data_IF_242737586363
#
_entry.id   IF_242737586363
#
_cell.length_a   1.000
_cell.length_b   1.000
_cell.length_c   1.000
_cell.angle_alpha   90.00
_cell.angle_beta   90.00
_cell.angle_gamma   90.00
#
_symmetry.space_group_name_H-M   'P 1'
#
loop_
_entity.id
_entity.type
_entity.pdbx_description
1 polymer ?
#
# COMPACT_ATOMS: atom_id res chain seq x y z
N UNK A 1 26.54 -6.55 7.42
CA UNK A 1 25.47 -8.05 7.61
C UNK A 1 24.57 -7.53 8.35
N UNK A 2 24.10 -6.30 8.90
CA UNK A 2 23.12 -6.15 9.83
C UNK A 2 21.27 -5.17 9.00
N UNK A 3 21.85 -5.16 7.80
CA UNK A 3 21.01 -4.62 6.66
C UNK A 3 20.36 -5.36 5.83
N UNK A 4 20.60 -6.60 5.85
CA UNK A 4 20.14 -7.50 5.02
C UNK A 4 19.41 -8.16 5.31
N UNK A 5 17.93 -7.47 5.92
CA UNK A 5 16.59 -8.14 6.40
C UNK A 5 15.93 -6.86 7.40
N UNK A 6 16.51 -6.08 7.57
CA UNK A 6 15.28 -5.14 8.03
C UNK A 6 14.61 -4.76 6.88
N UNK A 7 13.49 -4.58 7.13
CA UNK A 7 12.06 -4.28 5.87
C UNK A 7 12.62 -2.73 6.36
N UNK A 8 12.78 -2.12 4.68
CA UNK A 8 12.52 -0.36 4.45
C UNK A 8 11.75 0.25 5.09
N UNK A 9 10.44 -0.26 5.66
CA UNK A 9 9.24 0.28 6.61
C UNK A 9 8.98 -0.86 7.35
N UNK A 10 9.22 0.08 8.55
CA UNK A 10 8.62 -0.90 10.08
C UNK A 10 6.76 -1.26 9.53
N UNK A 11 6.20 -0.27 8.91
CA UNK A 11 4.37 -0.46 9.04
C UNK A 11 4.41 -1.89 7.85
N UNK A 12 5.21 -2.03 7.20
CA UNK A 12 5.24 -3.04 6.23
C UNK A 12 5.88 -4.25 6.65
N UNK A 13 6.72 -4.19 7.87
CA UNK A 13 6.78 -5.51 8.32
C UNK A 13 5.52 -6.08 9.10
N UNK A 14 4.98 -5.24 9.85
CA UNK A 14 3.67 -5.44 10.75
C UNK A 14 2.75 -5.97 9.96
N UNK A 15 2.33 -5.35 9.02
CA UNK A 15 1.24 -6.33 7.77
C UNK A 15 2.08 -7.72 7.70
N UNK A 16 2.74 -7.96 7.18
CA UNK A 16 3.32 -9.30 7.00
C UNK A 16 3.59 -10.28 7.67
N UNK A 17 3.82 -9.80 9.07
CA UNK A 17 3.42 -10.62 10.29
C UNK A 17 2.25 -10.66 10.80
N UNK A 18 1.41 -10.37 10.39
CA UNK A 18 -0.12 -10.09 10.53
C UNK A 18 -0.71 -9.32 11.93
N UNK A 19 0.30 -8.01 12.25
CA UNK A 19 -0.32 -7.76 13.30
C UNK A 19 -0.87 -5.98 13.40
N UNK A 20 -1.01 -5.70 12.05
CA UNK A 20 -1.71 -5.02 11.43
C UNK A 20 -2.39 -5.29 10.05
N UNK A 21 -3.58 -5.17 9.34
CA UNK A 21 -4.23 -5.50 8.32
C UNK A 21 -3.89 -4.26 7.23
N UNK A 22 -3.63 -2.79 7.87
CA UNK A 22 -3.53 -2.16 7.46
C UNK A 22 -2.57 -1.20 7.45
N UNK A 23 -2.18 0.16 6.73
CA UNK A 23 -1.25 0.86 6.85
C UNK A 23 -0.78 1.92 5.97
N UNK A 24 -0.89 3.70 6.60
CA UNK A 24 -1.06 4.67 6.23
C UNK A 24 0.69 5.10 6.15
N UNK A 25 0.97 5.83 5.29
CA UNK A 25 2.40 6.72 5.16
C UNK A 25 2.23 7.92 4.71
N UNK A 26 3.15 8.67 5.07
CA UNK A 26 2.98 9.90 4.69
C UNK A 26 4.73 10.23 4.27
N UNK A 27 5.18 11.07 3.66
CA UNK A 27 6.55 11.93 3.54
C UNK A 27 5.74 13.56 2.78
N UNK A 28 6.95 14.17 2.55
CA UNK A 28 6.54 15.30 1.32
C UNK A 28 5.51 15.27 0.41
N UNK A 29 5.46 14.17 -0.87
CA UNK A 29 5.14 14.01 -1.85
C UNK A 29 4.25 12.55 -1.72
N UNK A 30 4.60 12.10 -0.69
CA UNK A 30 3.62 9.88 -0.58
C UNK A 30 5.08 9.53 -1.75
N UNK A 31 5.64 10.07 -2.83
CA UNK A 31 6.53 8.66 -3.52
C UNK A 31 7.73 8.04 -3.06
N UNK A 32 8.48 8.82 -2.00
CA UNK A 32 9.26 7.81 -1.85
C UNK A 32 9.15 6.71 -0.95
N UNK A 33 7.83 7.46 0.45
CA UNK A 33 7.17 6.30 0.85
C UNK A 33 6.46 5.12 0.31
N UNK A 34 5.75 5.59 -0.85
CA UNK A 34 5.14 4.38 -1.75
C UNK A 34 6.16 3.66 -2.26
N UNK A 35 7.50 4.17 -2.84
CA UNK A 35 8.53 3.24 -3.67
C UNK A 35 9.75 2.63 -2.69
N UNK A 36 9.44 3.04 -1.11
CA UNK A 36 10.41 2.15 -0.43
C UNK A 36 9.26 0.90 0.10
N UNK A 37 7.93 1.24 0.28
CA UNK A 37 7.16 0.25 0.86
C UNK A 37 7.11 -0.79 -0.23
N UNK A 38 6.91 -0.39 -1.39
CA UNK A 38 6.67 -1.88 -2.82
C UNK A 38 7.99 -2.47 -2.83
N UNK A 39 8.84 -1.99 -2.19
CA UNK A 39 10.55 -2.90 -2.78
C UNK A 39 10.64 -4.16 -1.34
N UNK A 40 9.19 -4.17 -0.31
CA UNK A 40 9.53 -5.06 0.70
C UNK A 40 7.95 -6.16 0.19
N UNK A 41 8.80 -7.55 0.03
CA UNK A 41 7.70 -8.48 -1.22
C UNK A 41 6.40 -8.63 -0.14
N UNK A 42 5.73 -8.75 -0.83
CA UNK A 42 4.16 -9.09 -0.28
C UNK A 42 3.35 -7.58 -0.37
N UNK A 43 4.23 -6.62 -0.06
CA UNK A 43 3.52 -5.35 0.18
C UNK A 43 2.88 -4.60 -1.13
N UNK A 44 1.76 -4.12 -1.21
CA UNK A 44 1.45 -3.10 -2.24
C UNK A 44 0.88 -2.13 -1.30
N UNK A 45 1.95 -1.21 -1.71
CA UNK A 45 1.36 0.30 -1.47
C UNK A 45 1.00 1.89 -2.38
N UNK A 46 -0.09 2.18 -2.33
CA UNK A 46 -0.44 2.49 -3.62
C UNK A 46 -0.40 4.43 -3.00
N UNK A 47 -0.05 5.07 -4.27
CA UNK A 47 -0.05 6.73 -3.75
C UNK A 47 -1.47 7.11 -3.91
N UNK A 48 -2.09 8.06 -3.13
CA UNK A 48 -3.11 8.32 -3.27
C UNK A 48 -3.37 9.75 -2.89
N UNK A 49 -3.92 10.68 -4.32
CA UNK A 49 -4.40 11.89 -3.86
C UNK A 49 -6.05 12.51 -3.88
N UNK A 50 -7.01 11.68 -4.11
CA UNK A 50 -8.03 11.97 -4.11
C UNK A 50 -8.73 10.48 -3.66
N UNK A 51 -10.40 10.39 -3.57
CA UNK A 51 -10.74 9.14 -2.67
C UNK A 51 -11.29 8.41 -3.76
N UNK A 52 -11.20 8.56 -5.33
CA UNK A 52 -11.25 7.29 -6.38
C UNK A 52 -9.88 6.47 -6.13
N UNK A 53 -8.86 7.41 -6.48
CA UNK A 53 -7.24 6.75 -6.30
C UNK A 53 -7.54 5.52 -5.20
N UNK A 54 -8.01 5.99 -3.70
CA UNK A 54 -7.76 5.70 -2.68
C UNK A 54 -9.27 4.33 -2.48
N UNK A 55 -10.45 4.30 -3.24
CA UNK A 55 -10.71 3.26 -3.24
C UNK A 55 -10.34 2.31 -4.15
N UNK A 56 -9.84 2.08 -5.25
CA UNK A 56 -9.42 1.76 -6.21
C UNK A 56 -7.93 1.26 -6.02
N UNK A 57 -7.10 1.70 -4.99
CA UNK A 57 -6.31 0.78 -3.98
C UNK A 57 -6.60 0.21 -3.02
N UNK A 58 -7.85 -0.12 -2.73
CA UNK A 58 -8.42 -1.39 -2.21
C UNK A 58 -8.78 -2.10 -2.93
N UNK A 59 -10.24 -1.77 -3.04
CA UNK A 59 -11.08 -2.72 -4.79
C UNK A 59 -10.47 -2.98 -5.76
N UNK A 60 -9.13 -3.02 -6.11
CA UNK A 60 -8.80 -3.27 -7.56
C UNK A 60 -6.95 -3.54 -7.11
N UNK A 61 -6.47 -3.19 -6.49
CA UNK A 61 -5.02 -3.25 -5.96
C UNK A 61 -4.67 -4.24 -4.66
N UNK A 62 -5.46 -3.96 -3.65
CA UNK A 62 -5.69 -5.28 -2.62
C UNK A 62 -4.64 -4.50 -1.22
N UNK A 63 -4.39 -3.29 -2.12
CA UNK A 63 -2.86 -2.40 -1.06
C UNK A 63 -3.58 -2.64 -0.02
N UNK A 64 -2.75 -3.21 1.14
CA UNK A 64 -2.51 -2.67 2.16
C UNK A 64 -1.75 -1.83 2.67
N UNK A 65 -1.41 -0.90 2.06
CA UNK A 65 -0.29 0.78 2.43
C UNK A 65 -1.34 1.59 1.08
N UNK A 66 -2.11 2.42 1.87
CA UNK A 66 -1.67 4.08 1.08
C UNK A 66 -0.94 5.13 1.67
N UNK A 67 -0.14 5.68 0.65
CA UNK A 67 0.69 7.02 1.06
C UNK A 67 0.17 8.01 0.43
N UNK A 68 0.30 8.87 1.23
CA UNK A 68 -0.04 10.77 0.73
C UNK A 68 1.29 11.63 0.95
N UNK A 69 0.94 12.90 0.37
CA UNK A 69 2.16 14.04 0.11
C UNK A 69 1.22 14.65 1.23
N UNK A 70 2.15 14.92 2.42
CA UNK A 70 2.03 16.04 3.38
C UNK A 70 2.02 17.57 2.65
N UNK A 71 2.60 17.71 1.48
CA UNK A 71 3.21 19.19 0.94
C UNK A 71 1.53 19.27 -0.34
N UNK A 72 1.19 17.94 -0.71
CA UNK A 72 0.44 18.11 -1.92
C UNK A 72 -0.86 17.93 -1.66
N UNK A 73 -1.42 17.15 -0.64
CA UNK A 73 -2.82 17.58 -0.35
C UNK A 73 -3.11 17.66 1.60
N UNK A 74 -3.69 18.62 1.37
CA UNK A 74 -4.43 19.29 2.65
C UNK A 74 -5.11 18.22 3.67
N UNK A 75 -5.29 18.22 4.86
CA UNK A 75 -5.84 17.56 6.09
C UNK A 75 -6.93 16.95 6.07
N UNK A 76 -8.06 17.70 5.27
CA UNK A 76 -9.52 17.38 5.27
C UNK A 76 -9.42 16.40 4.40
N UNK A 77 -8.48 16.36 3.26
CA UNK A 77 -9.15 15.45 2.05
C UNK A 77 -8.27 14.13 2.39
N UNK A 78 -7.30 14.51 3.35
CA UNK A 78 -6.30 13.59 3.24
C UNK A 78 -7.63 11.95 4.13
N UNK A 79 -7.94 13.00 5.26
CA UNK A 79 -9.03 12.50 5.71
C UNK A 79 -10.34 11.34 5.39
N UNK A 80 -10.75 12.32 4.48
CA UNK A 80 -11.65 11.95 3.48
C UNK A 80 -11.01 10.33 2.32
N UNK A 81 -9.25 10.54 1.68
CA UNK A 81 -9.01 9.49 1.14
C UNK A 81 -8.91 8.26 1.91
N UNK A 82 -8.54 8.35 3.72
CA UNK A 82 -8.46 7.44 4.23
C UNK A 82 -9.26 6.90 4.24
N UNK A 83 -10.75 7.76 4.40
CA UNK A 83 -12.16 7.17 5.30
C UNK A 83 -12.34 6.07 3.85
N UNK A 84 -12.39 6.27 2.67
CA UNK A 84 -12.93 5.95 1.78
C UNK A 84 -12.07 4.58 1.22
N UNK A 85 -10.94 4.60 1.65
CA UNK A 85 -9.63 3.55 1.07
C UNK A 85 -10.40 2.98 2.70
N UNK A 86 -10.57 2.82 3.72
CA UNK A 86 -10.70 2.32 4.73
C UNK A 86 -12.28 1.66 4.80
N UNK A 87 -13.39 2.09 4.23
CA UNK A 87 -14.51 1.53 3.67
C UNK A 87 -14.28 0.59 2.59
N UNK A 88 -13.37 0.23 1.80
CA UNK A 88 -13.50 -0.21 0.70
C UNK A 88 -12.81 -1.15 0.79
N UNK A 89 -13.11 -2.99 0.42
CA UNK A 89 -12.65 -4.40 0.81
C UNK A 89 -12.47 -4.66 -1.04
N UNK A 90 -11.72 -5.66 -1.26
CA UNK A 90 -10.97 -6.47 -1.69
C UNK A 90 -11.98 -7.63 -2.41
N UNK A 91 -12.51 -7.58 -3.73
CA UNK A 91 -13.09 -8.92 -4.23
C UNK A 91 -12.26 -9.71 -4.78
N UNK A 92 -11.94 -11.35 -3.83
CA UNK A 92 -10.87 -12.14 -4.08
C UNK A 92 -11.08 -12.69 -5.44
N UNK A 93 -12.56 -12.71 -5.80
CA UNK A 93 -13.65 -13.05 -7.18
C UNK A 93 -13.76 -12.10 -8.01
N UNK A 94 -13.60 -11.18 -7.58
CA UNK A 94 -13.47 -9.61 -8.52
C UNK A 94 -12.39 -9.51 -9.87
N UNK A 95 -12.93 -8.57 -10.88
CA UNK A 95 -12.35 -8.84 -12.20
C UNK A 95 -10.30 -8.19 -12.04
N UNK A 96 -10.40 -7.78 -10.77
CA UNK A 96 -9.35 -7.34 -10.46
C UNK A 96 -8.35 -8.23 -10.02
N UNK A 97 -8.89 -9.96 -9.42
CA UNK A 97 -8.21 -10.78 -8.82
C UNK A 97 -6.60 -11.17 -9.85
N UNK A 98 -7.37 -11.27 -11.01
CA UNK A 98 -6.19 -11.61 -11.78
C UNK A 98 -4.74 -10.64 -11.90
N UNK A 99 -4.92 -9.36 -11.38
CA UNK A 99 -3.84 -8.40 -11.65
C UNK A 99 -3.16 -8.49 -10.07
N UNK A 100 -3.73 -8.52 -9.29
CA UNK A 100 -2.92 -9.11 -7.84
C UNK A 100 -2.34 -10.04 -7.77
N UNK A 101 -3.24 -10.97 -8.50
CA UNK A 101 -2.53 -12.28 -8.59
C UNK A 101 -0.56 -12.83 -9.01
N UNK A 102 -1.11 -11.82 -10.47
CA UNK A 102 0.10 -11.25 -11.40
C UNK A 102 1.42 -10.15 -10.38
N UNK A 103 0.96 -9.40 -9.77
CA UNK A 103 2.07 -9.20 -8.79
C UNK A 103 2.47 -9.58 -7.62
N UNK A 104 1.98 -10.33 -7.14
CA UNK A 104 2.11 -11.48 -6.15
C UNK A 104 3.16 -12.56 -6.52
N UNK A 105 3.03 -12.94 -7.90
CA UNK A 105 4.29 -13.99 -8.77
C UNK A 105 5.46 -12.81 -9.22
N UNK A 106 5.70 -11.84 -9.24
CA UNK A 106 6.45 -10.90 -9.37
C UNK A 106 7.24 -10.70 -8.07
N UNK A 107 6.79 -10.87 -6.94
CA UNK A 107 7.09 -10.92 -5.42
C UNK A 107 8.22 -11.89 -5.11
N UNK A 108 7.09 -13.01 -5.51
CA UNK A 108 7.90 -14.84 -4.89
C UNK A 108 9.29 -14.80 -5.97
N UNK A 109 9.06 -14.07 -7.24
CA UNK A 109 10.47 -14.48 -8.44
C UNK A 109 11.27 -13.88 -7.75
N UNK A 110 11.41 -12.61 -7.24
CA UNK A 110 12.39 -11.93 -6.45
C UNK A 110 13.23 -12.65 -5.03
N UNK A 111 12.30 -13.61 -4.39
CA UNK A 111 12.37 -14.46 -3.44
C UNK A 111 13.20 -15.38 -3.06
N UNK A 112 13.13 -16.20 -4.73
CA UNK A 112 13.71 -17.57 -4.72
C UNK A 112 15.21 -17.25 -5.94
#
# INVERSE_FOLDING_TARGET
>A
SALAGMPLSPIAQTILDGENDRGILFCGTGIGVSISANKVPGIRAALTHDTYSAERAAKSNNAQIITMGARVIGPELAKSIVDAWLASEFDEKGPSAGNVQAIDRLDAAKLG
#
